data_IF_485586433907
#
_entry.id   IF_485586433907
#
_cell.length_a   1.000
_cell.length_b   1.000
_cell.length_c   1.000
_cell.angle_alpha   90.00
_cell.angle_beta   90.00
_cell.angle_gamma   90.00
#
_symmetry.space_group_name_H-M   'P 1'
#
loop_
_entity.id
_entity.type
_entity.pdbx_description
1 polymer ?
#
# COMPACT_ATOMS: atom_id res chain seq x y z
N UNK A 1 17.09 -12.04 14.39
CA UNK A 1 16.77 -10.29 14.08
C UNK A 1 15.43 -10.48 14.08
N UNK A 2 14.52 -9.68 14.67
CA UNK A 2 13.19 -10.00 15.27
C UNK A 2 12.24 -9.73 14.04
N UNK A 3 11.26 -11.04 14.15
CA UNK A 3 10.30 -10.26 13.16
C UNK A 3 8.49 -9.88 14.34
N UNK A 4 8.03 -9.49 14.12
CA UNK A 4 6.74 -8.93 14.66
C UNK A 4 5.93 -9.76 14.93
N UNK A 5 5.23 -10.08 16.52
CA UNK A 5 4.54 -11.05 16.48
C UNK A 5 3.22 -10.41 16.56
N UNK A 6 1.96 -10.56 15.81
CA UNK A 6 0.72 -10.35 15.96
C UNK A 6 -0.10 -11.77 16.62
N UNK A 7 -1.33 -11.23 16.68
CA UNK A 7 -2.09 -12.47 17.86
C UNK A 7 -2.48 -13.83 16.30
N UNK A 8 -2.56 -13.31 15.22
CA UNK A 8 -3.01 -14.32 14.54
C UNK A 8 -1.83 -14.34 13.23
N UNK A 9 -0.83 -13.64 13.29
CA UNK A 9 0.16 -13.81 12.38
C UNK A 9 1.10 -13.43 12.86
N UNK A 10 2.64 -13.61 12.54
CA UNK A 10 4.08 -12.96 12.28
C UNK A 10 4.31 -12.86 11.05
N UNK A 11 4.87 -11.04 11.44
CA UNK A 11 5.99 -10.44 9.99
C UNK A 11 7.10 -10.63 10.27
N UNK A 12 8.22 -11.44 9.78
CA UNK A 12 9.02 -11.19 9.28
C UNK A 12 9.71 -10.58 8.05
N UNK A 13 10.85 -9.12 8.49
CA UNK A 13 11.11 -8.06 7.60
C UNK A 13 12.45 -7.48 7.58
N UNK A 14 13.17 -9.18 7.15
CA UNK A 14 14.72 -9.15 6.82
C UNK A 14 14.86 -8.38 5.54
N UNK A 15 13.93 -8.64 4.66
CA UNK A 15 14.15 -8.06 2.87
C UNK A 15 13.86 -6.94 3.18
N UNK A 16 13.13 -6.60 3.97
CA UNK A 16 12.16 -5.03 3.43
C UNK A 16 13.18 -3.81 3.86
N UNK A 17 12.71 -3.13 3.02
CA UNK A 17 13.39 -1.45 3.64
C UNK A 17 12.89 -0.63 4.30
N UNK A 18 11.26 -0.94 4.82
CA UNK A 18 10.13 -0.37 5.64
C UNK A 18 9.65 -1.43 6.11
N UNK A 19 9.59 -1.36 7.40
CA UNK A 19 9.76 -2.08 8.35
C UNK A 19 8.70 -2.38 9.35
N UNK A 20 7.86 -3.24 9.98
CA UNK A 20 6.74 -2.69 10.91
C UNK A 20 6.59 -1.53 11.64
N UNK A 21 5.76 -0.71 11.24
CA UNK A 21 5.52 1.01 12.21
C UNK A 21 4.26 1.17 12.31
N UNK A 22 3.72 2.00 13.13
CA UNK A 22 2.79 2.52 13.62
C UNK A 22 1.78 2.92 12.90
N UNK A 23 2.40 3.30 11.74
CA UNK A 23 1.44 3.95 10.66
C UNK A 23 0.71 2.76 9.85
N UNK A 24 1.33 1.53 9.67
CA UNK A 24 0.86 0.84 9.20
C UNK A 24 0.11 -0.10 9.61
N UNK A 25 -0.07 0.30 11.30
CA UNK A 25 -0.80 -0.54 11.99
C UNK A 25 -2.17 0.17 12.00
N UNK A 26 -1.86 1.34 12.63
CA UNK A 26 -2.94 2.12 12.72
C UNK A 26 -3.74 2.51 10.73
N UNK A 27 -3.16 2.05 10.34
CA UNK A 27 -3.72 2.07 8.44
C UNK A 27 -4.55 0.25 8.15
N UNK A 28 -4.14 -0.56 8.86
CA UNK A 28 -4.54 -2.13 8.82
C UNK A 28 -5.26 -2.30 9.74
N UNK A 29 -5.66 -1.29 10.91
CA UNK A 29 -6.85 -1.50 11.90
C UNK A 29 -7.98 -0.96 11.53
N UNK A 30 -8.06 0.41 10.88
CA UNK A 30 -8.86 1.81 10.68
C UNK A 30 -9.51 1.38 8.85
N UNK A 31 -8.86 1.44 8.50
CA UNK A 31 -8.69 1.55 6.44
C UNK A 31 -10.34 0.62 6.49
N UNK A 32 -11.25 1.04 6.05
CA UNK A 32 -12.33 0.20 5.16
C UNK A 32 -12.03 -0.83 4.17
N UNK A 33 -12.99 -1.55 4.12
CA UNK A 33 -13.01 -3.06 3.81
C UNK A 33 -14.19 -3.04 2.79
N UNK A 34 -13.99 -4.39 1.92
CA UNK A 34 -14.81 -4.97 1.12
C UNK A 34 -14.71 -6.11 0.62
N UNK A 35 -15.30 -6.71 -0.71
CA UNK A 35 -15.13 -7.91 -0.98
C UNK A 35 -14.26 -8.25 -1.83
N UNK A 36 -13.42 -7.38 -2.45
CA UNK A 36 -11.78 -6.82 -3.63
C UNK A 36 -10.94 -5.12 -2.56
N UNK A 37 -9.94 -6.56 -2.27
CA UNK A 37 -8.78 -5.17 -1.48
C UNK A 37 -7.86 -5.08 -2.04
N UNK A 38 -7.29 -3.69 -2.73
CA UNK A 38 -5.92 -4.19 -3.39
C UNK A 38 -4.86 -3.10 -2.05
N UNK A 39 -3.66 -3.66 -1.35
CA UNK A 39 -3.09 -3.03 -1.10
C UNK A 39 -1.43 -2.64 -1.81
N UNK A 40 -1.62 -1.64 -1.70
CA UNK A 40 -0.57 -0.61 -2.54
C UNK A 40 0.86 -0.33 -1.83
N UNK A 41 2.09 -1.13 -2.32
CA UNK A 41 3.34 -1.04 -1.49
C UNK A 41 3.05 -1.58 -0.14
N UNK A 42 2.71 -2.82 -0.22
CA UNK A 42 2.63 -3.93 0.37
C UNK A 42 3.98 -3.87 1.58
N UNK A 43 4.82 -3.88 0.96
CA UNK A 43 6.28 -4.12 1.74
C UNK A 43 6.34 -5.67 2.81
N UNK A 44 5.81 -5.42 3.63
CA UNK A 44 6.36 -6.95 4.66
C UNK A 44 4.88 -7.64 4.53
N UNK A 45 3.49 -7.03 3.47
CA UNK A 45 2.57 -7.74 3.55
C UNK A 45 1.31 -7.16 5.13
N UNK A 46 2.15 -6.43 6.32
CA UNK A 46 1.42 -6.12 7.15
C UNK A 46 -0.47 -5.56 6.89
N UNK A 47 -0.29 -4.44 5.74
CA UNK A 47 -1.85 -4.40 5.83
C UNK A 47 -2.22 -5.50 5.54
N UNK A 48 -2.22 -6.20 4.14
CA UNK A 48 -3.05 -6.88 3.25
C UNK A 48 -3.26 -8.24 5.03
N UNK A 49 -2.34 -8.83 5.34
CA UNK A 49 -2.65 -9.58 6.57
C UNK A 49 -3.95 -9.06 7.45
N UNK A 50 -3.37 -7.55 7.82
CA UNK A 50 -4.49 -7.25 8.65
C UNK A 50 -5.78 -6.79 8.33
N UNK A 51 -6.27 -6.59 6.79
CA UNK A 51 -7.13 -6.92 6.41
C UNK A 51 -8.26 -8.00 5.84
N UNK A 52 -6.89 -8.94 5.64
CA UNK A 52 -7.57 -10.36 5.77
C UNK A 52 -8.05 -10.86 7.29
N UNK A 53 -7.63 -10.40 8.28
CA UNK A 53 -7.82 -10.96 9.84
C UNK A 53 -9.32 -9.98 9.64
N UNK A 54 -9.46 -8.85 9.38
CA UNK A 54 -10.20 -8.03 9.95
C UNK A 54 -11.48 -8.41 8.59
N UNK A 55 -11.46 -8.98 7.46
CA UNK A 55 -12.58 -9.00 6.17
C UNK A 55 -12.61 -10.42 5.78
N UNK A 56 -12.89 -11.44 6.61
CA UNK A 56 -12.58 -12.38 6.36
C UNK A 56 -13.07 -13.62 5.00
N UNK A 57 -13.89 -12.79 4.48
CA UNK A 57 -14.76 -13.06 2.97
C UNK A 57 -13.94 -12.17 1.70
N UNK A 58 -13.12 -11.33 1.94
CA UNK A 58 -12.61 -10.79 0.83
C UNK A 58 -11.19 -11.28 0.16
N UNK A 59 -11.39 -10.60 -0.76
CA UNK A 59 -9.94 -11.44 -1.77
C UNK A 59 -9.21 -10.22 -1.75
N UNK A 60 -7.84 -10.30 -1.75
CA UNK A 60 -6.88 -9.28 -1.13
C UNK A 60 -5.70 -9.00 -2.38
N UNK A 61 -5.51 -8.19 -3.53
CA UNK A 61 -4.42 -8.45 -4.06
C UNK A 61 -3.57 -7.33 -3.94
N UNK A 62 -2.14 -7.40 -3.34
CA UNK A 62 -1.47 -6.50 -2.46
C UNK A 62 -0.17 -6.99 -4.03
N UNK A 63 0.91 -5.69 -4.10
CA UNK A 63 1.67 -5.00 -5.35
C UNK A 63 2.63 -4.87 -3.94
N UNK A 64 4.21 -4.84 -4.79
CA UNK A 64 4.97 -3.88 -4.30
C UNK A 64 5.83 -3.69 -5.68
N UNK A 65 6.58 -2.26 -6.15
CA UNK A 65 7.57 -2.21 -6.78
C UNK A 65 8.85 -2.83 -6.78
N UNK A 66 9.06 -3.28 -5.19
CA UNK A 66 10.64 -3.88 -5.11
C UNK A 66 10.28 -5.09 -4.59
N UNK A 67 11.32 -5.82 -5.65
CA UNK A 67 11.09 -7.25 -5.68
C UNK A 67 11.56 -7.92 -4.38
N UNK A 68 12.40 -7.18 -3.79
CA UNK A 68 12.51 -8.01 -2.06
C UNK A 68 11.41 -8.07 -1.15
N UNK A 69 10.58 -6.98 -1.16
CA UNK A 69 9.69 -6.64 -0.47
C UNK A 69 8.05 -7.30 -0.98
N UNK A 70 8.01 -7.25 -2.05
CA UNK A 70 6.93 -8.79 -2.74
C UNK A 70 7.42 -10.65 -2.21
N UNK A 71 8.60 -10.59 -2.33
CA UNK A 71 9.09 -11.78 -1.62
C UNK A 71 8.17 -11.86 -0.53
N UNK A 72 9.42 -11.19 0.69
CA UNK A 72 9.23 -10.57 2.11
C UNK A 72 7.20 -10.67 2.65
N UNK A 73 6.31 -10.00 1.55
CA UNK A 73 5.03 -9.97 1.87
C UNK A 73 4.59 -11.37 1.69
N UNK A 74 5.45 -11.88 0.22
CA UNK A 74 5.07 -13.71 0.02
C UNK A 74 4.73 -14.67 1.09
N UNK A 75 6.64 -14.47 1.60
CA UNK A 75 6.83 -15.64 2.72
C UNK A 75 5.82 -15.31 3.72
N UNK A 76 5.64 -13.94 3.88
CA UNK A 76 4.81 -13.59 5.41
C UNK A 76 3.65 -14.27 5.25
N UNK A 77 2.55 -14.07 4.09
CA UNK A 77 1.07 -14.33 3.68
C UNK A 77 1.41 -15.77 3.81
N UNK A 78 2.17 -16.73 3.36
CA UNK A 78 2.13 -17.72 2.86
C UNK A 78 2.32 -18.73 4.35
N UNK A 79 2.63 -18.35 5.54
CA UNK A 79 2.91 -18.62 6.66
C UNK A 79 1.87 -18.06 7.35
N UNK A 80 1.12 -17.80 6.83
CA UNK A 80 -0.29 -17.04 7.74
C UNK A 80 -1.38 -17.93 7.62
N UNK A 81 -2.31 -17.87 8.32
CA UNK A 81 -3.77 -18.55 8.31
C UNK A 81 -4.91 -17.78 7.19
N UNK A 82 -3.95 -16.62 6.24
CA UNK A 82 -5.38 -15.60 5.42
C UNK A 82 -4.10 -16.32 4.02
N UNK A 83 -2.98 -17.25 3.94
CA UNK A 83 -2.31 -17.15 2.06
C UNK A 83 -3.48 -17.86 1.62
N UNK A 84 -4.84 -18.11 1.12
CA UNK A 84 -5.61 -18.51 0.57
C UNK A 84 -6.56 -16.99 0.18
N UNK A 85 -6.59 -16.02 0.85
CA UNK A 85 -7.06 -14.41 0.66
C UNK A 85 -6.54 -14.20 -0.12
N UNK A 86 -4.82 -13.98 -0.29
CA UNK A 86 -3.53 -12.70 -0.26
C UNK A 86 -3.61 -13.28 -1.46
N UNK A 87 -3.36 -12.29 -2.79
CA UNK A 87 -1.97 -12.85 -3.67
C UNK A 87 -1.22 -11.62 -3.95
N UNK A 88 0.11 -11.74 -3.96
CA UNK A 88 1.30 -10.99 -4.02
C UNK A 88 1.65 -10.94 -5.67
N UNK A 89 2.21 -10.36 -5.98
CA UNK A 89 2.62 -9.22 -7.28
C UNK A 89 3.45 -8.41 -7.43
N UNK A 90 4.73 -8.50 -8.32
CA UNK A 90 5.93 -7.84 -7.94
C UNK A 90 5.42 -7.05 -9.51
N UNK A 91 4.91 -5.84 -8.82
CA UNK A 91 4.26 -4.59 -9.86
C UNK A 91 4.68 -3.63 -9.23
N UNK A 92 4.86 -2.12 -10.46
CA UNK A 92 4.25 -1.06 -9.83
C UNK A 92 2.75 -1.05 -10.39
N UNK A 93 2.19 0.01 -9.52
CA UNK A 93 0.98 0.54 -9.78
C UNK A 93 0.19 1.05 -11.12
N UNK A 94 1.52 1.35 -11.97
CA UNK A 94 1.13 2.04 -13.50
C UNK A 94 0.93 0.94 -14.24
N UNK A 95 1.20 -0.55 -14.16
CA UNK A 95 1.63 -1.23 -14.86
C UNK A 95 0.69 -2.37 -14.20
N UNK A 96 0.03 -2.56 -12.94
CA UNK A 96 -0.26 -3.50 -12.49
C UNK A 96 -2.17 -3.28 -13.26
N UNK A 97 -2.31 -4.10 -13.96
CA UNK A 97 -3.64 -4.67 -14.87
C UNK A 97 -4.89 -5.80 -13.81
N UNK A 98 -5.44 -5.32 -13.32
CA UNK A 98 -5.99 -6.27 -12.62
C UNK A 98 -7.02 -6.70 -13.34
N UNK A 99 -6.93 -8.18 -13.82
CA UNK A 99 -7.96 -8.76 -15.00
C UNK A 99 -9.29 -8.57 -14.83
N UNK A 100 -9.55 -7.48 -15.12
CA UNK A 100 -11.47 -7.47 -14.82
C UNK A 100 -12.27 -6.79 -13.03
N UNK A 101 -11.28 -7.13 -12.79
CA UNK A 101 -11.74 -6.35 -10.78
C UNK A 101 -11.73 -5.42 -10.77
N UNK A 102 -12.66 -4.38 -10.29
CA UNK A 102 -12.55 -3.03 -9.46
C UNK A 102 -12.61 -3.47 -8.35
N UNK A 103 -12.09 -2.77 -7.41
CA UNK A 103 -11.87 -2.85 -5.42
C UNK A 103 -12.83 -2.25 -5.10
N UNK A 104 -13.13 -2.40 -4.22
CA UNK A 104 -14.17 -1.67 -3.10
C UNK A 104 -13.00 -1.19 -1.84
N UNK A 105 -12.31 -1.49 -2.13
CA UNK A 105 -11.58 -0.83 -0.88
C UNK A 105 -9.58 -0.49 -1.55
N UNK A 106 -9.22 0.84 -1.60
CA UNK A 106 -7.64 0.37 -1.79
C UNK A 106 -7.42 1.00 -0.29
N UNK A 107 -5.62 0.02 -0.36
CA UNK A 107 -5.00 1.28 1.03
C UNK A 107 -3.41 1.22 0.41
N UNK A 108 -3.27 1.97 1.31
CA UNK A 108 -1.67 2.51 0.84
C UNK A 108 -1.00 3.62 1.74
N UNK A 109 0.06 2.83 1.80
CA UNK A 109 0.99 3.48 3.27
C UNK A 109 2.23 3.84 2.36
N UNK A 110 2.38 4.65 1.28
CA UNK A 110 3.49 5.13 0.64
C UNK A 110 4.68 5.73 1.41
N UNK A 111 5.60 5.03 1.03
CA UNK A 111 6.89 5.43 1.13
C UNK A 111 7.41 7.47 1.33
N UNK A 112 7.26 7.81 2.35
CA UNK A 112 7.17 8.98 2.68
C UNK A 112 8.39 10.09 1.65
N UNK A 113 8.29 10.41 0.81
CA UNK A 113 9.14 11.36 0.01
C UNK A 113 9.15 12.96 0.59
N UNK A 114 9.69 12.65 2.12
CA UNK A 114 9.96 14.35 2.27
C UNK A 114 10.80 15.12 1.08
N UNK A 115 10.56 16.04 0.92
CA UNK A 115 10.99 17.19 -0.10
C UNK A 115 11.76 17.67 0.79
N UNK A 116 12.89 17.34 1.24
CA UNK A 116 14.12 17.42 1.99
C UNK A 116 14.84 18.30 1.32
N UNK A 117 14.28 19.70 1.47
CA UNK A 117 15.30 20.57 0.72
C UNK A 117 16.47 20.93 1.52
N UNK A 118 17.14 19.90 1.87
CA UNK A 118 18.33 19.85 2.21
C UNK A 118 19.57 18.40 2.39
N UNK A 119 19.61 18.08 0.57
CA UNK A 119 20.32 16.83 0.45
C UNK A 119 21.36 17.31 -0.16
N UNK A 120 22.63 17.59 -0.29
CA UNK A 120 23.63 18.44 -1.56
C UNK A 120 24.15 16.81 -1.63
N UNK A 121 23.67 15.88 -2.36
CA UNK A 121 23.69 14.68 -3.21
C UNK A 121 23.15 14.60 -4.05
N UNK A 122 23.71 15.16 -5.52
CA UNK A 122 23.01 15.57 -7.05
C UNK A 122 22.80 13.91 -7.67
N UNK A 123 23.79 12.84 -7.05
CA UNK A 123 23.13 11.51 -7.97
C UNK A 123 21.98 11.01 -6.92
N UNK A 124 21.97 11.35 -5.69
CA UNK A 124 20.33 10.69 -4.77
C UNK A 124 19.55 11.17 -5.85
N UNK A 125 19.52 12.39 -6.23
CA UNK A 125 18.54 12.98 -6.48
C UNK A 125 17.63 12.86 -7.94
N UNK A 126 18.65 12.67 -8.68
CA UNK A 126 18.65 11.72 -10.19
C UNK A 126 17.94 10.43 -10.36
N UNK A 127 18.23 9.82 -8.89
CA UNK A 127 17.77 8.33 -8.85
C UNK A 127 16.62 8.43 -8.19
N UNK A 128 15.80 9.38 -7.64
CA UNK A 128 14.60 9.45 -7.17
C UNK A 128 13.91 9.97 -7.75
N UNK A 129 13.60 10.69 -8.84
CA UNK A 129 13.17 11.71 -9.41
C UNK A 129 13.12 10.50 -11.05
N UNK A 130 13.40 9.67 -11.09
CA UNK A 130 12.94 8.51 -12.13
C UNK A 130 11.95 7.59 -11.68
N UNK A 131 11.69 7.12 -10.21
CA UNK A 131 10.83 6.62 -9.60
C UNK A 131 9.71 6.30 -8.32
N UNK A 132 9.71 7.71 -8.34
CA UNK A 132 8.41 8.26 -7.47
C UNK A 132 7.17 8.21 -8.03
N UNK A 133 6.29 7.75 -7.68
CA UNK A 133 4.74 7.71 -7.58
C UNK A 133 4.41 9.42 -7.32
N UNK A 134 3.81 9.93 -7.86
CA UNK A 134 3.24 11.35 -7.76
C UNK A 134 1.90 11.31 -7.39
N UNK A 135 1.47 11.72 -6.60
CA UNK A 135 0.40 11.92 -5.87
C UNK A 135 -1.12 11.37 -7.17
N UNK A 136 -0.51 12.67 -8.08
CA UNK A 136 -1.91 12.69 -9.42
C UNK A 136 -1.47 11.20 -10.22
N UNK A 137 -0.28 10.41 -10.18
CA UNK A 137 -0.15 9.13 -10.63
C UNK A 137 -0.48 7.78 -10.11
N UNK A 138 -0.70 8.27 -8.31
CA UNK A 138 -1.46 7.32 -7.91
C UNK A 138 -2.99 7.74 -7.94
N UNK A 139 -3.62 8.72 -7.60
CA UNK A 139 -4.67 8.29 -7.21
C UNK A 139 -5.28 8.24 -9.07
N UNK A 140 -4.97 8.62 -9.90
CA UNK A 140 -5.14 8.47 -11.32
C UNK A 140 -5.41 6.92 -11.29
N UNK A 141 -4.90 6.30 -10.83
CA UNK A 141 -4.42 5.08 -11.05
C UNK A 141 -5.67 4.34 -9.99
N UNK A 142 -5.77 4.33 -8.59
CA UNK A 142 -6.50 4.47 -7.96
C UNK A 142 -7.92 4.49 -8.40
N UNK A 143 -8.53 5.77 -9.09
CA UNK A 143 -9.93 5.82 -9.59
C UNK A 143 -10.28 4.74 -10.57
N UNK A 144 -9.09 4.62 -11.47
CA UNK A 144 -9.54 3.25 -12.32
C UNK A 144 -9.35 1.92 -11.92
N UNK A 145 -9.17 1.75 -10.88
CA UNK A 145 -9.50 0.70 -9.91
C UNK A 145 -10.59 0.51 -9.16
N UNK A 146 -10.39 1.30 -8.41
CA UNK A 146 -12.23 1.50 -7.53
C UNK A 146 -13.50 1.18 -8.20
N UNK A 147 -14.04 0.57 -7.77
CA UNK A 147 -15.44 0.67 -7.63
C UNK A 147 -16.19 1.77 -7.60
N UNK A 148 -17.58 2.10 -8.30
CA UNK A 148 -18.43 3.46 -8.03
C UNK A 148 -18.34 4.03 -6.53
N UNK A 149 -18.46 3.36 -5.56
CA UNK A 149 -18.83 3.25 -4.24
C UNK A 149 -17.54 2.87 -3.41
N UNK A 150 -16.06 2.72 -4.15
CA UNK A 150 -15.16 2.54 -3.66
C UNK A 150 -13.95 3.48 -2.89
N UNK A 151 -13.70 2.60 -1.87
CA UNK A 151 -12.86 4.11 -0.63
C UNK A 151 -11.30 3.86 -1.12
N UNK A 152 -10.48 4.48 -1.21
CA UNK A 152 -8.90 4.87 -1.20
C UNK A 152 -8.56 5.32 0.56
N UNK A 153 -7.95 4.13 1.16
CA UNK A 153 -7.56 4.56 2.71
C UNK A 153 -5.92 4.62 2.14
N UNK A 154 -5.77 6.14 3.03
CA UNK A 154 -3.70 6.51 2.60
C UNK A 154 -3.66 7.06 3.98
N UNK A 155 -2.67 6.64 4.12
CA UNK A 155 -1.74 7.36 5.59
C UNK A 155 -0.65 8.55 4.81
N UNK A 156 -0.79 9.37 5.02
CA UNK A 156 0.31 10.78 4.73
C UNK A 156 0.85 11.59 6.16
N UNK A 157 1.82 12.04 5.67
CA UNK A 157 2.54 13.71 6.94
C UNK A 157 1.00 14.40 6.83
N UNK A 158 1.00 15.08 7.98
CA UNK A 158 -0.02 16.33 7.43
C UNK A 158 0.48 17.15 6.64
N UNK A 159 1.91 17.67 6.88
CA UNK A 159 2.24 18.54 5.79
C UNK A 159 2.04 18.60 4.60
N UNK A 160 1.97 17.17 4.03
CA UNK A 160 1.39 16.97 2.10
C UNK A 160 -0.04 16.65 2.24
N UNK A 161 -0.84 16.81 2.89
CA UNK A 161 -2.70 16.53 3.52
C UNK A 161 -3.25 17.10 2.65
N UNK A 162 -2.57 18.77 2.30
CA UNK A 162 -3.53 19.90 1.70
C UNK A 162 -3.35 19.62 0.09
N UNK A 163 -2.08 19.29 -0.73
CA UNK A 163 -1.50 18.59 -1.59
C UNK A 163 -2.86 17.56 -1.99
N UNK A 164 -2.59 16.17 -1.58
CA UNK A 164 -3.43 15.48 -1.88
C UNK A 164 -4.75 15.42 -1.90
N UNK A 165 -5.61 16.62 -0.67
CA UNK A 165 -6.73 16.60 -1.05
C UNK A 165 -7.00 17.00 -2.26
N UNK A 166 -6.49 18.06 -2.37
CA UNK A 166 -6.62 19.32 -3.79
C UNK A 166 -6.76 18.12 -5.01
N UNK A 167 -5.61 17.46 -5.28
CA UNK A 167 -5.69 16.64 -6.21
C UNK A 167 -6.47 15.54 -6.24
N UNK A 168 -6.58 15.04 -5.30
CA UNK A 168 -7.75 13.94 -4.81
C UNK A 168 -9.18 14.55 -5.44
N UNK A 169 -9.73 15.67 -5.31
CA UNK A 169 -11.27 16.52 -5.41
C UNK A 169 -10.66 16.88 -6.90
N UNK A 170 -9.58 17.58 -7.30
CA UNK A 170 -9.73 17.75 -8.76
C UNK A 170 -10.17 16.48 -9.94
N UNK A 171 -9.65 15.09 -9.36
CA UNK A 171 -10.11 14.07 -10.17
C UNK A 171 -11.19 13.21 -9.98
N UNK A 172 -12.13 13.50 -8.37
CA UNK A 172 -13.46 13.67 -8.45
C UNK A 172 -13.04 12.45 -6.98
N UNK A 173 -12.18 12.18 -6.41
CA UNK A 173 -12.59 11.40 -5.39
C UNK A 173 -13.02 12.69 -3.81
N UNK A 174 -13.54 12.21 -3.27
CA UNK A 174 -14.03 13.13 -2.38
C UNK A 174 -13.60 12.93 -1.01
N UNK A 175 -13.25 13.34 -0.08
CA UNK A 175 -13.42 13.01 1.54
C UNK A 175 -14.63 12.67 1.94
N UNK A 176 -14.70 11.29 2.40
CA UNK A 176 -15.59 10.43 3.69
C UNK A 176 -15.72 10.61 5.17
#
# INVERSE_FOLDING_TARGET
>A
MGGFQFKQFRIEQDLCGMKVGTDGVLLGAWAKGGRHILDIGTGTGLIALMMAQRFRSSTIEAIDIEENAAKQAQDNIERSPFSQQIKVFHTSIQQFNSKAINYDAIVCNPPFFENSLSCNNHQRTLARHTNSLSFNELISCCIKLLTSNGVLSIILPTTTRNSFETEALLQGLYKT
#
